data_IF_415912751026
#
_entry.id   IF_415912751026
#
_cell.length_a   1.000
_cell.length_b   1.000
_cell.length_c   1.000
_cell.angle_alpha   90.00
_cell.angle_beta   90.00
_cell.angle_gamma   90.00
#
_symmetry.space_group_name_H-M   'P 1'
#
loop_
_entity.id
_entity.type
_entity.pdbx_description
1 polymer ?
#
# COMPACT_ATOMS: atom_id res chain seq x y z
N UNK A 1 -64.05 25.25 -69.93
CA UNK A 1 -63.99 25.88 -69.10
C UNK A 1 -64.49 27.45 -68.95
N UNK A 2 -65.43 28.00 -67.88
CA UNK A 2 -65.84 29.23 -67.98
C UNK A 2 -64.52 29.72 -67.08
N UNK A 3 -63.93 31.06 -67.15
CA UNK A 3 -62.57 31.67 -66.68
C UNK A 3 -63.12 31.76 -64.60
N UNK A 4 -64.29 31.64 -64.32
CA UNK A 4 -64.56 31.36 -63.05
C UNK A 4 -64.17 29.81 -62.50
N UNK A 5 -63.85 29.25 -62.93
CA UNK A 5 -63.39 27.48 -62.82
C UNK A 5 -62.47 27.62 -63.03
N UNK A 6 -61.49 28.26 -63.87
CA UNK A 6 -60.00 28.46 -63.87
C UNK A 6 -59.20 29.74 -62.93
N UNK A 7 -59.83 30.42 -62.39
CA UNK A 7 -59.88 31.07 -61.06
C UNK A 7 -59.77 30.16 -60.05
N UNK A 8 -60.53 29.28 -59.76
CA UNK A 8 -61.29 28.39 -58.59
C UNK A 8 -59.78 27.66 -58.28
N UNK A 9 -59.74 27.14 -59.37
CA UNK A 9 -58.90 25.83 -59.58
C UNK A 9 -56.95 26.64 -58.92
N UNK A 10 -57.02 27.90 -59.81
CA UNK A 10 -55.88 28.61 -59.63
C UNK A 10 -55.22 29.01 -58.09
N UNK A 11 -56.66 29.51 -57.69
CA UNK A 11 -56.55 29.87 -56.23
C UNK A 11 -56.60 28.45 -54.94
N UNK A 12 -57.20 27.11 -55.61
CA UNK A 12 -57.09 26.16 -54.67
C UNK A 12 -55.51 25.69 -55.03
N UNK A 13 -54.92 25.49 -56.41
CA UNK A 13 -53.34 25.04 -56.07
C UNK A 13 -52.57 26.00 -55.65
N UNK A 14 -52.58 27.19 -55.04
CA UNK A 14 -51.85 28.46 -54.65
C UNK A 14 -52.48 27.90 -53.25
N UNK A 15 -53.24 27.46 -52.70
CA UNK A 15 -53.73 27.60 -51.23
C UNK A 15 -53.13 26.05 -50.87
N UNK A 16 -53.22 24.89 -51.47
CA UNK A 16 -52.28 23.74 -51.57
C UNK A 16 -50.92 24.00 -51.34
N UNK A 17 -50.47 24.85 -52.02
CA UNK A 17 -48.63 25.03 -52.13
C UNK A 17 -48.38 25.42 -50.86
N UNK A 18 -49.24 26.50 -50.53
CA UNK A 18 -48.74 27.23 -49.46
C UNK A 18 -48.94 26.89 -48.15
N UNK A 19 -49.84 25.75 -47.81
CA UNK A 19 -50.16 24.94 -46.82
C UNK A 19 -48.90 23.95 -46.36
N UNK A 20 -48.74 23.11 -47.84
CA UNK A 20 -47.67 22.59 -47.76
C UNK A 20 -46.17 23.52 -47.54
N UNK A 21 -45.72 24.63 -47.82
CA UNK A 21 -44.90 25.65 -47.55
C UNK A 21 -44.79 25.48 -45.46
N UNK A 22 -45.94 26.48 -45.18
CA UNK A 22 -45.86 26.83 -43.56
C UNK A 22 -45.62 25.61 -43.12
N UNK A 23 -46.61 24.27 -43.22
CA UNK A 23 -45.84 22.84 -42.50
C UNK A 23 -44.39 22.15 -42.92
N UNK A 24 -43.64 23.03 -43.68
CA UNK A 24 -42.32 22.31 -44.14
C UNK A 24 -41.50 23.72 -42.69
N UNK A 25 -42.30 25.21 -42.91
CA UNK A 25 -41.94 26.03 -41.84
C UNK A 25 -42.10 25.53 -40.15
N UNK A 26 -43.08 25.28 -40.02
CA UNK A 26 -43.41 24.67 -38.56
C UNK A 26 -42.54 23.40 -38.61
N UNK A 27 -42.38 22.33 -39.13
CA UNK A 27 -41.10 21.26 -39.17
C UNK A 27 -39.85 21.96 -39.17
N UNK A 28 -39.43 22.86 -39.55
CA UNK A 28 -38.66 23.44 -39.53
C UNK A 28 -38.12 24.40 -38.38
N UNK A 29 -39.01 25.01 -37.69
CA UNK A 29 -38.64 25.56 -36.54
C UNK A 29 -38.39 24.34 -35.13
N UNK A 30 -39.67 23.78 -35.12
CA UNK A 30 -39.16 22.49 -34.57
C UNK A 30 -38.26 21.95 -33.99
N UNK A 31 -37.55 21.59 -35.53
CA UNK A 31 -36.20 21.29 -35.12
C UNK A 31 -34.81 22.30 -34.91
N UNK A 32 -35.41 23.73 -34.69
CA UNK A 32 -34.67 24.49 -34.18
C UNK A 32 -34.23 24.57 -32.96
N UNK A 33 -36.01 24.48 -32.12
CA UNK A 33 -36.08 24.54 -30.88
C UNK A 33 -34.93 22.92 -30.58
N UNK A 34 -34.94 22.11 -31.19
CA UNK A 34 -34.23 20.84 -30.85
C UNK A 34 -32.44 21.10 -30.91
N UNK A 35 -32.45 22.19 -31.78
CA UNK A 35 -30.98 22.71 -32.03
C UNK A 35 -30.65 23.41 -30.65
N UNK A 36 -31.48 24.51 -30.14
CA UNK A 36 -30.99 25.40 -29.34
C UNK A 36 -30.73 25.01 -27.80
N UNK A 37 -31.57 23.22 -27.98
CA UNK A 37 -31.57 22.65 -26.45
C UNK A 37 -30.49 21.41 -26.40
N UNK A 38 -30.14 21.27 -27.93
CA UNK A 38 -28.62 20.89 -27.55
C UNK A 38 -27.18 21.43 -27.68
N UNK A 39 -27.38 22.61 -27.95
CA UNK A 39 -26.51 23.79 -28.02
C UNK A 39 -26.54 23.70 -26.44
N UNK A 40 -27.43 24.28 -25.51
CA UNK A 40 -27.28 24.21 -23.89
C UNK A 40 -27.02 23.22 -23.36
N UNK A 41 -26.86 21.44 -23.49
CA UNK A 41 -26.70 20.83 -23.29
C UNK A 41 -25.19 20.30 -23.46
N UNK A 42 -25.05 20.62 -24.28
CA UNK A 42 -22.93 21.02 -24.85
C UNK A 42 -22.44 21.69 -24.37
N UNK A 43 -23.07 22.80 -24.09
CA UNK A 43 -22.29 24.07 -23.57
C UNK A 43 -22.30 23.51 -21.59
N UNK A 44 -23.33 22.91 -21.24
CA UNK A 44 -23.14 22.19 -20.09
C UNK A 44 -22.36 21.19 -19.64
N UNK A 45 -22.06 19.99 -20.65
CA UNK A 45 -20.85 19.43 -20.83
C UNK A 45 -19.66 20.05 -20.84
N UNK A 46 -19.61 20.97 -21.98
CA UNK A 46 -18.28 21.63 -21.46
C UNK A 46 -17.69 22.58 -20.53
N UNK A 47 -18.63 22.79 -19.66
CA UNK A 47 -17.96 23.11 -18.38
C UNK A 47 -18.19 21.92 -17.25
N UNK A 48 -18.58 20.78 -17.48
CA UNK A 48 -18.36 19.81 -16.74
C UNK A 48 -16.89 19.33 -16.82
N UNK A 49 -16.41 19.10 -18.25
CA UNK A 49 -15.23 18.98 -18.80
C UNK A 49 -14.10 19.97 -18.42
N UNK A 50 -14.19 20.90 -18.05
CA UNK A 50 -13.26 22.35 -17.88
C UNK A 50 -13.23 22.00 -16.10
N UNK A 51 -13.89 21.01 -15.47
CA UNK A 51 -13.51 21.04 -14.26
C UNK A 51 -13.16 20.06 -14.26
N UNK A 52 -13.46 18.96 -14.64
CA UNK A 52 -12.35 17.50 -14.41
C UNK A 52 -11.22 17.37 -15.29
N UNK A 53 -10.78 18.13 -16.24
CA UNK A 53 -9.73 18.68 -16.51
C UNK A 53 -7.96 18.68 -15.20
N UNK A 54 -8.55 19.70 -14.42
CA UNK A 54 -7.77 20.38 -13.52
C UNK A 54 -7.50 19.25 -12.12
N UNK A 55 -9.13 18.46 -12.36
CA UNK A 55 -9.05 17.39 -11.10
C UNK A 55 -7.80 16.44 -11.70
N UNK A 56 -8.05 15.94 -12.71
CA UNK A 56 -7.42 14.60 -13.38
C UNK A 56 -5.46 14.87 -13.20
N UNK A 57 -5.59 16.07 -13.52
CA UNK A 57 -3.75 16.77 -13.44
C UNK A 57 -3.59 16.93 -12.09
N UNK A 58 -4.64 16.93 -11.13
CA UNK A 58 -4.46 16.59 -9.37
C UNK A 58 -3.98 15.48 -8.99
N UNK A 59 -4.61 14.58 -9.89
CA UNK A 59 -4.44 13.30 -8.86
C UNK A 59 -3.20 12.66 -10.08
N UNK A 60 -3.03 12.95 -11.05
CA UNK A 60 -2.05 12.72 -11.91
C UNK A 60 -0.18 12.70 -11.20
N UNK A 61 -0.30 14.08 -10.83
CA UNK A 61 0.65 14.80 -10.01
C UNK A 61 1.01 14.47 -8.47
N UNK A 62 -0.87 14.03 -7.75
CA UNK A 62 -0.55 13.25 -6.52
C UNK A 62 -0.07 11.70 -6.74
N UNK A 63 -0.23 11.03 -7.60
CA UNK A 63 -0.07 9.66 -8.00
C UNK A 63 1.91 9.63 -8.40
N UNK A 64 2.05 10.48 -9.22
CA UNK A 64 3.37 10.47 -9.09
C UNK A 64 4.44 11.00 -7.75
N UNK A 65 3.93 11.91 -7.11
CA UNK A 65 4.23 12.31 -5.87
C UNK A 65 4.44 10.63 -4.90
N UNK A 66 2.98 10.09 -4.95
CA UNK A 66 2.91 8.65 -4.27
C UNK A 66 4.00 7.93 -4.63
N UNK A 67 4.15 7.90 -5.75
CA UNK A 67 4.84 6.69 -6.51
C UNK A 67 6.32 6.49 -6.01
N UNK A 68 6.99 8.39 -6.23
CA UNK A 68 7.69 8.24 -5.81
C UNK A 68 8.41 8.15 -3.74
N UNK A 69 7.59 8.68 -3.18
CA UNK A 69 7.52 8.22 -1.70
C UNK A 69 7.44 7.19 -1.32
N UNK A 70 7.09 5.80 -1.96
CA UNK A 70 6.71 4.69 -2.23
C UNK A 70 8.46 3.81 -2.34
N UNK A 71 8.94 4.65 -3.39
CA UNK A 71 10.31 4.30 -3.60
C UNK A 71 11.48 4.51 -2.44
N UNK A 72 11.35 5.74 -1.56
CA UNK A 72 12.05 6.09 -0.73
C UNK A 72 11.64 5.54 0.19
N UNK A 73 10.40 5.33 0.88
CA UNK A 73 10.02 4.17 2.19
C UNK A 73 10.44 2.97 1.64
N UNK A 74 10.76 2.20 0.21
CA UNK A 74 11.23 1.05 0.34
C UNK A 74 12.69 0.79 0.55
N UNK A 75 13.35 2.15 0.05
CA UNK A 75 14.80 1.82 0.45
C UNK A 75 15.16 2.25 1.71
N UNK A 76 14.66 3.14 2.70
CA UNK A 76 14.53 3.44 3.92
C UNK A 76 14.22 1.87 4.64
N UNK A 77 12.90 1.05 4.44
CA UNK A 77 12.93 -0.31 5.04
C UNK A 77 14.33 -1.14 4.86
N UNK A 78 14.70 -1.08 3.66
CA UNK A 78 15.85 -2.06 3.26
C UNK A 78 17.15 -1.49 3.92
N UNK A 79 17.30 -0.27 4.25
CA UNK A 79 18.67 0.58 5.17
C UNK A 79 18.50 -0.35 6.36
N UNK A 80 17.22 0.28 7.33
CA UNK A 80 17.16 0.01 8.50
C UNK A 80 16.96 -1.97 8.59
N UNK A 81 16.44 -2.42 7.76
CA UNK A 81 16.57 -3.68 7.67
C UNK A 81 18.01 -4.16 7.45
N UNK A 82 19.26 -3.63 7.15
CA UNK A 82 20.50 -4.10 6.85
C UNK A 82 20.90 -3.57 8.69
N UNK A 83 20.69 -2.29 8.71
CA UNK A 83 21.26 -1.69 9.93
C UNK A 83 21.34 -2.72 11.08
N UNK A 84 19.74 -3.00 11.46
CA UNK A 84 19.45 -4.48 12.37
C UNK A 84 19.98 -5.88 12.00
N UNK A 85 20.51 -6.00 11.02
CA UNK A 85 20.60 -7.39 11.09
C UNK A 85 22.38 -7.29 11.32
N UNK A 86 23.33 -5.89 10.93
CA UNK A 86 24.56 -5.95 11.79
C UNK A 86 24.51 -5.80 12.79
N UNK A 87 23.43 -4.89 13.75
CA UNK A 87 23.39 -4.52 15.21
C UNK A 87 23.39 -6.11 15.94
N UNK A 88 22.50 -6.76 15.43
CA UNK A 88 22.27 -8.26 15.99
C UNK A 88 23.33 -8.79 15.67
N UNK A 89 24.66 -9.17 14.51
CA UNK A 89 25.45 -9.76 14.82
C UNK A 89 26.43 -9.22 15.66
N UNK A 90 26.85 -7.85 15.78
CA UNK A 90 27.63 -7.19 16.52
C UNK A 90 27.11 -7.34 17.62
N UNK A 91 26.15 -7.43 18.26
CA UNK A 91 25.48 -7.73 19.74
C UNK A 91 25.86 -9.45 20.05
N UNK A 92 25.44 -10.32 19.27
CA UNK A 92 25.86 -11.60 19.30
C UNK A 92 27.23 -11.69 19.34
N UNK A 93 28.39 -11.21 18.93
CA UNK A 93 29.85 -11.23 18.69
C UNK A 93 30.52 -10.51 20.02
N UNK A 94 29.76 -9.58 20.11
CA UNK A 94 30.05 -9.09 21.61
C UNK A 94 29.60 -10.45 23.34
N UNK A 95 28.32 -10.42 22.90
CA UNK A 95 28.04 -11.83 23.40
C UNK A 95 28.80 -12.65 23.83
N UNK A 96 28.99 -13.03 22.87
CA UNK A 96 30.45 -14.50 22.72
C UNK A 96 31.56 -13.98 23.07
N UNK A 97 31.85 -12.94 23.33
CA UNK A 97 33.47 -12.34 23.46
C UNK A 97 33.60 -11.99 24.89
N UNK A 98 31.85 -11.82 25.62
CA UNK A 98 31.75 -11.40 26.66
C UNK A 98 31.71 -13.05 27.61
N UNK A 99 31.66 -14.04 26.91
CA UNK A 99 31.73 -15.42 27.14
C UNK A 99 32.74 -16.46 27.25
N UNK A 100 34.06 -15.81 26.88
CA UNK A 100 35.02 -16.38 25.97
C UNK A 100 35.89 -16.79 27.30
N UNK A 101 35.90 -17.08 28.30
CA UNK A 101 36.15 -17.52 29.41
C UNK A 101 35.23 -18.16 30.50
N UNK A 102 34.04 -18.26 29.65
CA UNK A 102 32.73 -19.06 30.59
C UNK A 102 33.20 -20.56 29.69
N UNK A 103 32.52 -21.66 30.73
CA UNK A 103 32.58 -23.06 30.42
C UNK A 103 31.28 -23.68 30.87
N UNK A 104 30.37 -24.10 29.94
CA UNK A 104 28.86 -24.92 30.57
C UNK A 104 29.25 -26.23 30.31
N UNK A 105 29.27 -26.87 32.05
CA UNK A 105 29.10 -28.24 31.97
C UNK A 105 27.98 -28.45 32.22
N UNK A 106 27.45 -29.95 30.91
CA UNK A 106 26.55 -30.15 30.77
C UNK A 106 26.24 -31.93 31.46
N UNK A 107 25.44 -32.65 32.06
CA UNK A 107 24.71 -33.64 32.18
C UNK A 107 25.17 -33.90 33.85
N UNK A 108 25.53 -32.78 34.77
CA UNK A 108 25.37 -32.96 36.22
C UNK A 108 24.14 -33.16 36.61
N UNK A 109 24.16 -34.04 37.64
CA UNK A 109 22.64 -34.14 38.28
C UNK A 109 22.52 -32.86 39.16
N UNK A 110 21.56 -32.64 39.78
CA UNK A 110 20.78 -31.75 40.37
C UNK A 110 20.93 -32.33 42.05
N UNK A 111 22.26 -31.43 42.63
CA UNK A 111 21.71 -32.05 44.37
C UNK A 111 20.92 -30.92 45.11
N UNK A 112 20.34 -31.52 45.63
CA UNK A 112 19.91 -30.36 47.12
C UNK A 112 21.08 -29.45 47.79
N UNK A 113 21.26 -28.35 48.02
CA UNK A 113 22.94 -27.69 48.72
C UNK A 113 24.14 -28.11 48.13
N UNK A 114 23.75 -28.12 46.94
CA UNK A 114 25.12 -28.52 46.36
C UNK A 114 25.96 -26.63 46.29
N UNK A 115 27.14 -26.88 46.20
CA UNK A 115 28.23 -26.06 45.88
C UNK A 115 28.70 -26.10 44.66
N UNK A 116 28.09 -25.13 43.71
CA UNK A 116 28.75 -25.33 42.30
C UNK A 116 30.07 -25.41 42.22
N UNK A 117 30.57 -24.70 43.16
CA UNK A 117 32.48 -24.43 42.98
C UNK A 117 33.16 -25.99 43.23
N UNK A 118 32.96 -26.91 43.85
CA UNK A 118 33.41 -27.90 44.28
C UNK A 118 32.98 -29.03 43.56
N UNK A 119 31.04 -29.10 42.63
CA UNK A 119 31.61 -29.56 41.78
C UNK A 119 32.26 -29.65 40.28
N UNK A 120 32.40 -28.28 40.36
CA UNK A 120 33.61 -28.16 39.46
C UNK A 120 35.44 -28.59 39.17
N UNK A 121 35.53 -28.28 41.22
CA UNK A 121 37.04 -28.99 41.10
C UNK A 121 36.76 -30.60 40.61
N UNK A 122 35.37 -30.86 41.46
CA UNK A 122 35.36 -32.74 40.94
C UNK A 122 35.37 -32.99 39.48
N UNK A 123 34.71 -32.11 38.64
CA UNK A 123 34.69 -32.12 37.10
C UNK A 123 36.70 -32.13 36.55
N UNK A 124 36.83 -31.28 37.10
CA UNK A 124 38.72 -30.83 37.09
C UNK A 124 39.41 -31.71 37.26
N UNK A 125 38.93 -32.42 38.26
CA UNK A 125 40.01 -33.33 38.91
C UNK A 125 39.96 -34.73 38.09
N UNK A 126 38.37 -35.11 37.44
CA UNK A 126 38.12 -36.14 36.82
C UNK A 126 38.71 -35.72 35.55
N UNK A 127 38.76 -34.65 34.79
CA UNK A 127 39.88 -34.60 33.77
C UNK A 127 41.14 -34.33 33.95
N UNK A 128 41.74 -34.67 34.86
CA UNK A 128 43.11 -34.55 35.16
C UNK A 128 43.75 -32.99 35.22
N UNK A 129 42.84 -31.84 35.34
CA UNK A 129 43.18 -30.90 35.86
C UNK A 129 42.82 -30.09 37.45
N UNK A 130 43.99 -29.64 38.06
CA UNK A 130 43.85 -29.25 39.07
C UNK A 130 43.05 -27.52 39.71
N UNK A 131 41.76 -26.98 39.67
CA UNK A 131 41.54 -26.27 39.49
C UNK A 131 41.54 -25.72 41.00
N UNK A 132 41.74 -24.66 41.63
CA UNK A 132 41.52 -23.43 42.67
C UNK A 132 40.33 -22.87 42.49
N UNK A 133 40.01 -22.32 44.16
CA UNK A 133 39.08 -21.30 44.19
C UNK A 133 39.02 -20.16 43.36
N UNK A 134 40.59 -19.81 43.56
CA UNK A 134 40.90 -18.34 42.69
C UNK A 134 40.79 -18.29 41.02
N UNK A 135 41.02 -19.78 40.83
CA UNK A 135 40.70 -20.26 39.32
C UNK A 135 39.25 -19.50 38.53
N UNK A 136 38.19 -19.66 39.12
CA UNK A 136 36.88 -19.47 39.61
C UNK A 136 36.43 -18.31 39.84
N UNK A 137 35.90 -17.42 38.83
CA UNK A 137 35.66 -15.83 39.28
C UNK A 137 34.11 -16.42 40.01
N UNK A 138 33.03 -16.87 39.18
CA UNK A 138 31.71 -17.20 39.49
C UNK A 138 31.37 -18.69 39.08
N UNK A 139 30.58 -19.47 39.42
CA UNK A 139 29.82 -20.41 39.12
C UNK A 139 28.59 -20.41 40.02
N UNK A 140 27.48 -20.79 38.88
CA UNK A 140 26.05 -21.28 39.12
C UNK A 140 25.47 -22.10 37.92
N UNK A 141 24.18 -22.61 38.49
CA UNK A 141 23.37 -23.25 37.77
C UNK A 141 22.72 -22.30 36.86
N UNK A 142 22.60 -22.77 35.57
CA UNK A 142 21.85 -22.20 34.50
C UNK A 142 20.64 -22.86 34.51
N UNK A 143 19.63 -22.17 34.13
CA UNK A 143 18.11 -22.47 34.60
C UNK A 143 17.63 -23.02 33.46
N UNK A 144 17.21 -23.86 33.88
CA UNK A 144 16.11 -25.09 33.03
C UNK A 144 15.66 -24.11 31.93
N UNK A 145 15.88 -24.37 30.43
CA UNK A 145 15.15 -24.21 29.37
C UNK A 145 14.00 -24.09 28.98
N UNK A 146 13.42 -23.82 29.99
CA UNK A 146 11.44 -23.53 29.84
C UNK A 146 11.03 -23.55 28.09
N UNK A 147 11.30 -25.30 27.50
CA UNK A 147 10.55 -24.80 25.94
C UNK A 147 9.11 -24.27 26.39
N UNK A 148 9.03 -22.76 26.10
CA UNK A 148 7.49 -22.09 26.37
C UNK A 148 7.58 -22.04 24.50
N UNK A 149 7.18 -23.70 24.45
CA UNK A 149 6.31 -23.63 22.70
C UNK A 149 5.36 -24.85 22.92
N UNK A 150 4.30 -24.21 23.40
CA UNK A 150 2.82 -24.74 23.90
C UNK A 150 2.04 -23.91 23.86
N UNK A 151 1.76 -23.10 22.73
CA UNK A 151 0.33 -22.81 22.48
C UNK A 151 0.33 -22.32 21.06
#
# INVERSE_FOLDING_TARGET
MDQKSLEQLMSKLLGNKLDAVLKTLDNLQSKMDKIDKLEESINFLSKEYDDFIPKIKSLEEENSRLADENVCLKAEIQNTANSLKIMKQELNNAEQYSRRDCIEIKGIPIQRNEVCNEVVKTVGDLIGVDIKDQDISVSHRLAAKTNSNAC
#
